data_IF_455987382638
#
_entry.id   IF_455987382638
#
_cell.length_a   1.000
_cell.length_b   1.000
_cell.length_c   1.000
_cell.angle_alpha   90.00
_cell.angle_beta   90.00
_cell.angle_gamma   90.00
#
_symmetry.space_group_name_H-M   'P 1'
#
loop_
_entity.id
_entity.type
_entity.pdbx_description
1 polymer ?
#
# COMPACT_ATOMS: atom_id res chain seq x y z
N UNK A 1 1.08 -19.33 -2.58
CA UNK A 1 0.69 -18.08 -3.25
C UNK A 1 0.31 -16.85 -2.34
N UNK A 2 1.43 -15.89 -3.11
CA UNK A 2 1.50 -14.76 -2.20
C UNK A 2 0.06 -14.00 -2.34
N UNK A 3 -0.40 -13.34 -1.11
CA UNK A 3 -1.96 -12.44 -1.51
C UNK A 3 -1.44 -11.28 -2.34
N UNK A 4 -2.66 -10.30 -3.02
CA UNK A 4 -2.23 -9.42 -3.72
C UNK A 4 -2.62 -8.47 -2.71
N UNK A 5 -2.21 -7.05 -2.92
CA UNK A 5 -2.26 -5.77 -2.23
C UNK A 5 -3.50 -5.49 -2.22
N UNK A 6 -4.08 -5.13 -1.55
CA UNK A 6 -5.82 -4.37 -1.58
C UNK A 6 -5.55 -3.27 -0.35
N UNK A 7 -7.12 -2.49 -0.58
CA UNK A 7 -7.18 -1.17 0.37
C UNK A 7 -6.87 -1.79 1.30
N UNK A 8 -7.57 -2.87 2.26
CA UNK A 8 -7.43 -2.77 3.73
C UNK A 8 -5.96 -3.12 4.22
N UNK A 9 -4.74 -3.24 3.32
CA UNK A 9 -3.32 -3.22 3.66
C UNK A 9 -3.45 -1.91 4.28
N UNK A 10 -3.61 -1.16 3.68
CA UNK A 10 -3.60 0.34 4.39
C UNK A 10 -3.04 0.34 5.78
N UNK A 11 -4.24 -0.68 6.23
CA UNK A 11 -4.14 0.20 8.14
C UNK A 11 -2.35 -0.76 8.67
N UNK A 12 -1.90 -1.46 7.78
CA UNK A 12 -0.37 -1.79 8.17
C UNK A 12 0.81 -1.09 8.08
N UNK A 13 0.02 0.28 7.61
CA UNK A 13 1.08 1.32 7.32
C UNK A 13 1.31 2.63 8.27
N UNK A 14 2.33 2.28 9.30
CA UNK A 14 2.40 3.44 10.31
C UNK A 14 3.53 4.04 9.64
N UNK A 15 4.44 3.81 8.79
CA UNK A 15 5.50 4.60 8.78
C UNK A 15 5.73 4.71 7.05
N UNK A 16 6.18 5.97 6.71
CA UNK A 16 6.60 5.94 4.96
C UNK A 16 7.30 4.80 4.54
N UNK A 17 8.26 4.02 5.33
CA UNK A 17 8.65 2.73 4.86
C UNK A 17 7.78 1.47 4.24
N UNK A 18 6.91 1.28 5.25
CA UNK A 18 6.14 0.14 4.97
C UNK A 18 5.62 0.04 3.39
N UNK A 19 4.96 1.09 3.39
CA UNK A 19 4.79 1.29 1.50
C UNK A 19 6.07 0.41 0.96
N UNK A 20 7.00 0.18 1.04
CA UNK A 20 7.95 -0.48 -0.12
C UNK A 20 7.92 -1.55 0.47
N UNK A 21 7.30 -2.09 1.50
CA UNK A 21 7.46 -3.40 2.00
C UNK A 21 6.23 -4.54 1.95
N UNK A 22 5.08 -3.60 2.02
CA UNK A 22 3.89 -4.00 2.07
C UNK A 22 3.50 -4.45 0.29
N UNK A 23 3.97 -4.01 -0.90
CA UNK A 23 3.98 -3.99 -1.99
C UNK A 23 4.47 -5.42 -2.40
N UNK A 24 3.79 -6.53 -2.40
CA UNK A 24 4.58 -7.83 -2.87
C UNK A 24 4.10 -8.16 -4.15
N UNK A 25 4.60 -8.11 -5.18
CA UNK A 25 4.51 -8.38 -6.54
C UNK A 25 4.50 -9.86 -6.27
N UNK A 26 2.95 -10.84 -6.37
CA UNK A 26 3.32 -12.10 -6.37
C UNK A 26 3.10 -12.50 -8.01
N UNK A 27 3.13 -11.74 -8.94
CA UNK A 27 2.99 -11.84 -10.54
C UNK A 27 4.60 -11.82 -11.04
N UNK A 28 5.55 -11.23 -10.11
CA UNK A 28 6.86 -11.40 -10.74
C UNK A 28 7.21 -12.40 -10.98
N UNK A 29 6.94 -13.83 -10.23
CA UNK A 29 7.32 -15.31 -10.35
C UNK A 29 6.91 -15.63 -12.29
N UNK A 30 5.74 -15.40 -12.52
CA UNK A 30 5.25 -15.85 -13.90
C UNK A 30 5.53 -14.69 -14.94
N UNK A 31 5.21 -13.51 -14.91
CA UNK A 31 5.43 -12.88 -16.03
C UNK A 31 6.36 -11.40 -15.90
N UNK A 32 7.25 -11.63 -15.58
CA UNK A 32 7.83 -10.28 -15.00
C UNK A 32 8.62 -9.30 -16.40
N UNK A 33 7.94 -8.77 -16.82
CA UNK A 33 8.57 -7.20 -17.83
C UNK A 33 8.84 -6.37 -16.49
N UNK A 34 10.12 -6.27 -16.61
CA UNK A 34 10.28 -4.54 -15.34
C UNK A 34 9.67 -3.39 -15.62
N UNK A 35 8.93 -3.05 -17.02
CA UNK A 35 7.93 -2.23 -17.42
C UNK A 35 6.47 -2.47 -16.30
N UNK A 36 6.58 -3.94 -16.59
CA UNK A 36 4.85 -4.42 -15.90
C UNK A 36 4.71 -4.07 -15.13
N UNK A 37 6.46 -4.31 -14.29
CA UNK A 37 6.57 -4.81 -12.57
C UNK A 37 6.27 -2.91 -12.07
N UNK A 38 7.31 -2.40 -12.62
CA UNK A 38 7.01 -0.83 -12.39
C UNK A 38 5.69 -0.16 -12.19
N UNK A 39 4.74 -0.58 -13.21
CA UNK A 39 3.35 -0.13 -13.37
C UNK A 39 2.68 -1.00 -11.94
N UNK A 40 2.96 -1.80 -11.72
CA UNK A 40 2.02 -2.71 -10.55
C UNK A 40 2.72 -1.67 -9.29
N UNK A 41 3.74 -1.93 -8.88
CA UNK A 41 4.05 -1.11 -8.44
C UNK A 41 3.69 0.01 -7.66
N UNK A 42 3.62 1.18 -8.59
CA UNK A 42 3.24 2.72 -8.71
C UNK A 42 1.28 2.51 -8.46
N UNK A 43 0.75 1.13 -9.05
CA UNK A 43 -0.38 1.07 -9.07
C UNK A 43 -0.98 0.89 -7.34
N UNK A 44 -0.32 0.27 -6.87
CA UNK A 44 -0.29 -0.43 -5.77
C UNK A 44 0.07 0.81 -4.25
N UNK A 45 1.44 0.98 -4.83
CA UNK A 45 1.42 2.55 -3.90
C UNK A 45 0.24 3.96 -3.94
N UNK A 46 -0.13 4.09 -5.39
CA UNK A 46 -1.27 4.99 -5.65
C UNK A 46 -2.45 4.30 -4.35
N UNK A 47 -3.31 2.89 -4.76
CA UNK A 47 -4.00 2.66 -4.26
C UNK A 47 -3.97 2.60 -2.45
N UNK A 48 -3.07 2.45 -1.72
CA UNK A 48 -2.83 2.89 -0.13
C UNK A 48 -2.36 4.09 -0.31
N UNK A 49 -1.78 4.69 -0.69
CA UNK A 49 -1.72 6.41 -0.40
C UNK A 49 -3.45 6.63 -0.65
N UNK A 50 -4.04 6.44 -1.14
CA UNK A 50 -5.51 6.95 -1.57
C UNK A 50 -6.17 6.81 -0.83
N UNK A 51 -6.25 5.20 -0.30
CA UNK A 51 -6.65 4.44 1.21
C UNK A 51 -6.22 5.42 2.26
N UNK A 52 -5.34 5.96 2.14
CA UNK A 52 -4.76 6.35 3.78
C UNK A 52 -5.57 7.90 3.83
N UNK A 53 -5.49 8.41 2.90
CA UNK A 53 -5.92 10.02 2.34
C UNK A 53 -7.50 10.03 2.42
N UNK A 54 -7.96 9.09 2.01
CA UNK A 54 -9.80 8.46 2.31
C UNK A 54 -10.05 8.01 3.49
N UNK A 55 -9.42 7.52 4.18
CA UNK A 55 -9.31 7.36 6.06
C UNK A 55 -9.33 8.69 6.98
N UNK A 56 -8.26 9.47 6.31
CA UNK A 56 -8.37 10.59 6.95
C UNK A 56 -6.91 10.07 8.44
N UNK A 57 -6.72 10.85 8.94
CA UNK A 57 -6.00 10.86 10.19
C UNK A 57 -6.53 10.30 11.20
N UNK A 58 -6.58 9.48 11.49
CA UNK A 58 -7.82 8.72 12.83
C UNK A 58 -6.95 10.03 13.42
N UNK A 59 -8.06 11.24 13.59
CA UNK A 59 -7.86 11.75 14.94
C UNK A 59 -9.07 11.37 16.14
N UNK A 60 -8.63 10.51 16.82
CA UNK A 60 -8.78 9.55 17.95
C UNK A 60 -8.10 10.14 18.91
N UNK A 61 -8.37 11.16 19.58
CA UNK A 61 -8.20 11.40 21.34
C UNK A 61 -7.27 12.07 21.92
N UNK A 62 -6.85 13.55 21.65
CA UNK A 62 -6.13 13.99 21.82
C UNK A 62 -6.13 15.66 21.92
N UNK A 63 -6.49 16.08 22.81
CA UNK A 63 -6.29 18.05 22.80
C UNK A 63 -7.91 18.37 21.85
N UNK A 64 -9.00 19.22 22.51
CA UNK A 64 -8.71 19.75 23.43
C UNK A 64 -9.69 20.24 24.60
N UNK A 65 -9.30 19.77 25.88
CA UNK A 65 -10.34 20.53 27.63
C UNK A 65 -9.93 21.68 27.29
#
# INVERSE_FOLDING_TARGET
MRKRTTPKDAKLIEEAEDLEYLVEDKRAVWRADGARARRRQRRYKNLLTRQLVSQGPDIEGDVLS
#
